data_IF_436554793593
#
_entry.id   IF_436554793593
#
_cell.length_a   1.000
_cell.length_b   1.000
_cell.length_c   1.000
_cell.angle_alpha   90.00
_cell.angle_beta   90.00
_cell.angle_gamma   90.00
#
_symmetry.space_group_name_H-M   'P 1'
#
loop_
_entity.id
_entity.type
_entity.pdbx_description
1 polymer ?
#
# COMPACT_ATOMS: atom_id res chain seq x y z
N UNK A 1 -2.44 -10.79 10.93
CA UNK A 1 -2.10 -12.07 10.61
C UNK A 1 -4.02 -12.38 10.60
N UNK A 2 -4.40 -12.45 11.00
CA UNK A 2 -5.79 -12.84 11.11
C UNK A 2 -6.36 -13.31 9.38
N UNK A 3 -6.57 -12.27 8.32
CA UNK A 3 -7.01 -12.38 6.97
C UNK A 3 -6.40 -13.24 6.02
N UNK A 4 -4.71 -13.06 6.13
CA UNK A 4 -3.93 -13.89 5.72
C UNK A 4 -3.72 -15.39 5.98
N UNK A 5 -3.83 -15.59 7.08
CA UNK A 5 -3.15 -16.47 8.08
C UNK A 5 -4.12 -17.96 8.60
N UNK A 6 -5.60 -16.85 9.03
CA UNK A 6 -5.98 -17.80 9.22
C UNK A 6 -7.61 -18.15 8.22
N UNK A 7 -7.79 -16.95 7.57
CA UNK A 7 -9.08 -16.70 6.66
C UNK A 7 -8.46 -17.09 5.24
N UNK A 8 -7.19 -17.32 5.25
CA UNK A 8 -6.81 -17.44 3.60
C UNK A 8 -6.84 -16.75 2.74
N UNK A 9 -7.19 -15.49 2.64
CA UNK A 9 -8.45 -14.39 2.31
C UNK A 9 -6.72 -14.43 0.74
N UNK A 10 -7.30 -14.75 -0.28
CA UNK A 10 -6.09 -14.55 -1.69
C UNK A 10 -5.42 -12.98 -1.98
N UNK A 11 -6.68 -12.53 -1.68
CA UNK A 11 -6.44 -10.37 -2.39
C UNK A 11 -6.95 -9.65 -1.02
N UNK A 12 -5.85 -8.60 -0.24
CA UNK A 12 -6.33 -7.56 0.97
C UNK A 12 -5.88 -6.30 -0.13
N UNK A 13 -6.93 -5.67 0.31
CA UNK A 13 -6.69 -4.32 -0.41
C UNK A 13 -7.17 -3.47 0.74
N UNK A 14 -6.09 -2.76 1.28
CA UNK A 14 -6.39 -1.35 2.36
C UNK A 14 -6.02 -0.22 1.40
N UNK A 15 -6.84 0.57 2.22
CA UNK A 15 -7.28 2.00 1.78
C UNK A 15 -7.01 3.17 2.72
N UNK A 16 -6.52 4.45 2.76
CA UNK A 16 -6.03 5.53 3.36
C UNK A 16 -4.58 5.15 3.91
N UNK A 17 -3.83 6.10 4.98
CA UNK A 17 -3.04 5.52 5.57
C UNK A 17 -1.57 5.91 4.80
N UNK A 18 -1.36 6.09 3.43
CA UNK A 18 -0.41 6.52 2.48
C UNK A 18 0.49 7.62 2.76
N UNK A 19 0.03 8.82 3.22
CA UNK A 19 0.48 9.90 3.19
C UNK A 19 1.91 10.28 4.31
N UNK A 20 1.73 11.63 4.66
CA UNK A 20 3.55 11.96 5.18
C UNK A 20 2.71 12.18 6.35
N UNK A 21 1.39 12.38 6.96
CA UNK A 21 0.92 12.70 8.22
C UNK A 21 2.10 11.22 9.44
N UNK A 22 2.41 11.75 10.66
CA UNK A 22 2.54 11.09 11.84
C UNK A 22 1.64 9.55 11.80
N UNK A 23 0.36 9.80 11.39
CA UNK A 23 -0.65 8.26 11.56
C UNK A 23 -0.70 7.73 10.26
N UNK A 24 0.20 7.91 9.05
CA UNK A 24 -0.04 7.30 8.03
C UNK A 24 1.00 6.39 8.02
N UNK A 25 0.70 5.43 8.29
CA UNK A 25 1.76 3.93 8.87
C UNK A 25 1.25 2.21 8.16
N UNK A 26 0.53 2.97 7.02
CA UNK A 26 0.03 2.00 6.29
C UNK A 26 1.25 1.08 5.44
N UNK A 27 1.82 1.76 4.54
CA UNK A 27 3.27 1.30 4.12
C UNK A 27 3.62 0.71 5.25
N UNK A 28 4.20 1.05 6.19
CA UNK A 28 5.43 0.37 7.38
C UNK A 28 4.67 -0.97 7.79
N UNK A 29 3.32 -1.02 8.17
CA UNK A 29 2.67 -2.22 8.43
C UNK A 29 2.69 -3.08 7.67
N UNK A 30 2.37 -2.46 6.31
CA UNK A 30 2.19 -3.99 4.95
C UNK A 30 3.36 -4.39 5.15
N UNK A 31 4.70 -3.69 4.94
CA UNK A 31 6.31 -3.59 4.85
C UNK A 31 6.57 -4.55 6.20
N UNK A 32 5.58 -4.89 7.01
CA UNK A 32 6.39 -5.67 8.26
C UNK A 32 5.63 -6.99 8.27
N UNK A 33 4.59 -7.25 7.60
CA UNK A 33 3.81 -8.30 7.38
C UNK A 33 3.99 -9.16 6.03
N UNK A 34 4.45 -8.69 5.00
CA UNK A 34 4.44 -9.38 3.92
C UNK A 34 5.63 -10.05 3.71
N UNK A 35 5.54 -10.81 2.88
CA UNK A 35 7.09 -12.29 2.34
C UNK A 35 7.80 -11.53 1.25
N UNK A 36 7.26 -10.97 0.54
CA UNK A 36 7.54 -10.72 -0.45
C UNK A 36 7.19 -8.97 -1.17
N UNK A 37 8.12 -8.39 -1.37
CA UNK A 37 7.64 -7.22 -1.91
C UNK A 37 7.24 -7.13 -3.24
N UNK A 38 5.91 -6.03 -4.12
CA UNK A 38 5.40 -6.55 -5.04
C UNK A 38 5.67 -5.02 -5.83
N UNK A 39 6.99 -4.62 -5.42
CA UNK A 39 7.36 -2.95 -6.15
C UNK A 39 6.80 -2.62 -7.51
N UNK A 40 6.52 -3.45 -8.77
CA UNK A 40 6.03 -3.10 -10.03
C UNK A 40 4.46 -2.66 -9.90
N UNK A 41 3.70 -3.13 -8.81
CA UNK A 41 2.50 -2.85 -8.82
C UNK A 41 2.92 -1.31 -8.11
N UNK A 42 3.39 -0.90 -6.96
CA UNK A 42 3.42 0.58 -6.04
C UNK A 42 3.81 1.34 -7.25
N UNK A 43 4.34 1.09 -8.52
CA UNK A 43 4.92 1.96 -9.32
C UNK A 43 3.66 2.09 -10.37
N UNK A 44 3.34 0.85 -10.80
CA UNK A 44 2.02 1.51 -11.30
C UNK A 44 0.99 2.34 -10.99
N UNK A 45 0.72 1.66 -9.85
CA UNK A 45 -0.52 2.50 -9.00
C UNK A 45 0.14 4.20 -9.20
N UNK A 46 1.12 4.55 -8.50
CA UNK A 46 1.37 5.96 -8.68
C UNK A 46 1.69 6.40 -10.29
N UNK A 47 2.01 6.16 -11.15
CA UNK A 47 2.20 6.39 -12.30
C UNK A 47 1.42 6.69 -12.86
N UNK A 48 -0.06 5.53 -12.67
CA UNK A 48 -1.61 6.18 -13.43
C UNK A 48 -2.55 7.42 -12.57
N UNK A 49 -1.82 7.13 -11.45
CA UNK A 49 -2.67 8.22 -10.50
C UNK A 49 -1.95 9.75 -10.88
N UNK A 50 -0.64 9.66 -11.20
CA UNK A 50 0.04 10.94 -11.40
C UNK A 50 -0.58 11.64 -12.30
N UNK A 51 -1.31 11.02 -13.34
CA UNK A 51 -2.02 11.61 -14.67
C UNK A 51 -3.48 12.81 -13.79
N UNK A 52 -3.91 12.10 -12.83
CA UNK A 52 -4.54 13.21 -12.01
C UNK A 52 -4.31 14.05 -11.27
N UNK A 53 -3.77 13.93 -10.26
CA UNK A 53 -3.14 14.75 -9.38
C UNK A 53 -1.67 14.57 -9.58
N UNK A 54 -0.05 16.02 -9.41
CA UNK A 54 0.68 15.56 -9.22
C UNK A 54 0.92 15.49 -7.72
N UNK A 55 -0.05 15.94 -7.31
CA UNK A 55 0.07 15.48 -5.53
C UNK A 55 0.13 13.71 -4.99
N UNK A 56 0.01 12.89 -6.12
CA UNK A 56 0.03 11.25 -5.53
C UNK A 56 1.86 11.29 -5.51
N UNK A 57 3.03 12.06 -5.81
CA UNK A 57 3.52 11.95 -5.51
C UNK A 57 4.05 11.95 -3.68
N UNK A 58 3.38 12.15 -2.88
CA UNK A 58 3.51 12.11 -1.52
C UNK A 58 2.83 10.85 -1.26
N UNK A 59 1.93 10.19 -2.03
CA UNK A 59 1.66 8.71 -1.86
C UNK A 59 3.10 7.77 -1.48
N UNK A 60 3.04 6.59 -0.09
CA UNK A 60 4.02 5.83 -0.15
C UNK A 60 3.80 4.18 0.03
#
# INVERSE_FOLDING_TARGET
>A
MEWSDDLMLDVILTTGGTGFSARDVTPEATRSVIEKEATGLAIAMLTGSLKMTPLTMLSR
#
